data_IF_982950584972
#
_entry.id   IF_982950584972
#
_cell.length_a   1.000
_cell.length_b   1.000
_cell.length_c   1.000
_cell.angle_alpha   90.00
_cell.angle_beta   90.00
_cell.angle_gamma   90.00
#
_symmetry.space_group_name_H-M   'P 1'
#
loop_
_entity.id
_entity.type
_entity.pdbx_description
1 polymer ?
#
# COMPACT_ATOMS: atom_id res chain seq x y z
N UNK A 1 -25.08 4.17 -11.69
CA UNK A 1 -25.23 2.89 -10.70
C UNK A 1 -23.18 2.56 -11.15
N UNK A 2 -22.50 2.46 -11.87
CA UNK A 2 -21.75 1.78 -12.66
C UNK A 2 -20.23 2.64 -11.63
N UNK A 3 -20.08 3.91 -10.83
CA UNK A 3 -19.54 4.45 -10.13
C UNK A 3 -19.12 3.81 -8.45
N UNK A 4 -20.09 3.58 -8.20
CA UNK A 4 -20.73 2.95 -6.95
C UNK A 4 -19.70 1.43 -6.93
N UNK A 5 -20.29 0.81 -8.17
CA UNK A 5 -19.51 -0.81 -7.98
C UNK A 5 -17.95 -0.59 -8.45
N UNK A 6 -17.55 0.66 -8.84
CA UNK A 6 -16.15 0.90 -9.39
C UNK A 6 -15.52 1.05 -8.02
N UNK A 7 -16.04 1.92 -7.35
CA UNK A 7 -15.43 2.40 -6.00
C UNK A 7 -15.55 1.43 -5.14
N UNK A 8 -16.32 0.67 -4.73
CA UNK A 8 -16.36 -0.72 -3.67
C UNK A 8 -15.36 -1.93 -4.24
N UNK A 9 -14.94 -1.83 -5.71
CA UNK A 9 -13.78 -2.71 -6.07
C UNK A 9 -12.34 -1.95 -6.16
N UNK A 10 -12.57 -1.33 -5.82
CA UNK A 10 -10.92 0.03 -6.15
C UNK A 10 -10.63 -0.36 -4.31
N UNK A 11 -12.31 -0.26 -3.42
CA UNK A 11 -11.49 -0.19 -1.99
C UNK A 11 -11.56 -1.64 -1.63
N UNK A 12 -12.09 -2.31 -1.89
CA UNK A 12 -11.72 -4.09 -1.50
C UNK A 12 -10.92 -4.43 -2.00
N UNK A 13 -9.94 -4.22 -3.33
CA UNK A 13 -8.79 -4.81 -3.98
C UNK A 13 -7.49 -3.61 -3.09
N UNK A 14 -8.02 -2.74 -2.47
CA UNK A 14 -7.06 -1.93 -1.70
C UNK A 14 -6.93 -2.82 -0.15
N UNK A 15 -8.45 -3.13 0.16
CA UNK A 15 -8.18 -3.97 1.70
C UNK A 15 -7.49 -5.40 1.11
N UNK A 16 -7.86 -6.20 0.15
CA UNK A 16 -7.01 -7.28 0.00
C UNK A 16 -5.65 -7.09 0.01
N UNK A 17 -4.95 -5.74 -0.62
CA UNK A 17 -3.14 -6.05 -0.48
C UNK A 17 -3.06 -5.28 0.91
N UNK A 18 -3.98 -4.94 1.25
CA UNK A 18 -3.35 -4.07 3.17
C UNK A 18 -3.48 -5.65 3.90
N UNK A 19 -4.40 -7.11 3.56
CA UNK A 19 -4.74 -8.10 4.57
C UNK A 19 -3.45 -8.43 4.09
N UNK A 20 -2.98 -8.80 3.10
CA UNK A 20 -2.16 -9.29 2.54
C UNK A 20 -0.95 -9.22 3.02
N UNK A 21 -0.36 -7.89 3.02
CA UNK A 21 1.07 -7.18 3.82
C UNK A 21 0.85 -7.43 4.95
N UNK A 22 -0.09 -6.96 5.41
CA UNK A 22 -0.18 -7.52 7.26
C UNK A 22 0.14 -9.04 7.52
N UNK A 23 -0.31 -9.83 6.62
CA UNK A 23 0.12 -11.13 6.85
C UNK A 23 1.33 -11.73 7.10
N UNK A 24 2.23 -11.01 6.10
CA UNK A 24 3.67 -11.13 5.89
C UNK A 24 4.38 -10.26 6.57
N UNK A 25 4.13 -8.88 7.45
CA UNK A 25 4.08 -8.15 8.41
C UNK A 25 4.25 -9.25 9.98
N UNK A 26 3.17 -9.95 10.37
CA UNK A 26 3.45 -10.70 11.18
C UNK A 26 4.40 -11.96 11.18
N UNK A 27 4.34 -12.24 10.00
CA UNK A 27 5.65 -13.49 9.44
C UNK A 27 6.93 -12.36 9.64
N UNK A 28 7.09 -11.42 8.96
CA UNK A 28 8.19 -10.85 9.27
C UNK A 28 8.43 -10.82 11.00
N UNK A 29 7.62 -10.12 11.52
CA UNK A 29 7.94 -9.79 13.37
C UNK A 29 8.43 -10.92 14.11
N UNK A 30 7.82 -12.64 13.18
CA UNK A 30 7.88 -13.93 13.78
C UNK A 30 9.39 -14.11 13.69
N UNK A 31 9.80 -13.59 12.53
CA UNK A 31 10.95 -14.16 11.78
C UNK A 31 12.30 -13.13 12.78
N UNK A 32 11.67 -11.99 13.26
CA UNK A 32 12.82 -10.91 13.77
C UNK A 32 12.85 -10.97 14.99
N UNK A 33 12.16 -12.24 15.70
CA UNK A 33 12.55 -12.90 17.19
C UNK A 33 13.83 -13.34 17.75
N UNK A 34 14.25 -12.97 18.74
CA UNK A 34 15.51 -13.15 19.14
C UNK A 34 15.16 -13.97 19.94
N UNK A 35 13.98 -14.73 20.28
CA UNK A 35 14.68 -15.87 20.90
C UNK A 35 14.42 -17.28 19.90
N UNK A 36 13.91 -16.89 18.72
CA UNK A 36 14.23 -17.88 17.61
C UNK A 36 16.09 -18.47 17.00
N UNK A 37 16.73 -16.99 17.42
CA UNK A 37 18.33 -17.40 17.62
C UNK A 37 18.99 -18.53 18.44
N UNK A 38 17.78 -18.37 19.48
CA UNK A 38 18.94 -19.61 20.63
C UNK A 38 17.78 -20.66 20.76
N UNK A 39 17.22 -21.14 19.52
CA UNK A 39 16.67 -22.73 19.15
C UNK A 39 17.51 -23.17 18.10
N UNK A 40 17.52 -24.27 18.36
CA UNK A 40 18.33 -25.16 17.77
C UNK A 40 17.81 -25.36 16.35
N UNK A 41 17.00 -24.69 15.63
CA UNK A 41 16.39 -24.66 14.08
C UNK A 41 17.15 -24.78 13.41
N UNK A 42 17.36 -25.47 12.40
CA UNK A 42 18.50 -25.44 11.53
C UNK A 42 17.68 -24.26 10.36
N UNK A 43 17.12 -23.31 10.48
CA UNK A 43 16.66 -22.62 9.56
C UNK A 43 17.53 -20.56 10.53
N UNK A 44 17.81 -19.81 9.11
CA UNK A 44 18.09 -19.17 9.61
C UNK A 44 17.03 -17.97 9.30
N UNK A 45 16.33 -17.92 10.24
CA UNK A 45 14.89 -16.55 9.93
C UNK A 45 15.44 -15.39 9.09
N UNK A 46 16.72 -14.67 9.55
CA UNK A 46 16.58 -13.66 9.58
C UNK A 46 17.37 -13.41 7.96
N UNK A 47 17.40 -14.44 7.19
CA UNK A 47 17.82 -14.55 5.84
C UNK A 47 16.31 -14.81 5.12
N UNK A 48 15.97 -16.13 5.83
CA UNK A 48 14.74 -16.27 5.12
C UNK A 48 13.55 -15.30 4.96
N UNK A 49 13.38 -14.22 5.94
CA UNK A 49 12.46 -13.27 6.23
C UNK A 49 12.38 -12.52 4.56
N UNK A 50 13.57 -12.15 4.36
CA UNK A 50 13.46 -11.00 3.12
C UNK A 50 12.85 -11.53 1.87
N UNK A 51 12.93 -12.84 1.56
CA UNK A 51 12.35 -13.28 0.45
C UNK A 51 10.77 -13.47 1.08
N UNK A 52 10.27 -14.07 2.42
CA UNK A 52 9.10 -14.86 2.78
C UNK A 52 8.59 -13.64 2.76
N UNK A 53 8.55 -12.41 4.09
CA UNK A 53 8.30 -11.86 4.74
C UNK A 53 8.16 -10.20 3.29
N UNK A 54 9.84 -9.75 3.96
CA UNK A 54 9.79 -8.51 3.47
C UNK A 54 9.40 -8.07 2.10
N UNK A 55 10.03 -8.65 1.19
CA UNK A 55 9.38 -8.53 -0.41
C UNK A 55 8.23 -8.27 -0.61
N UNK A 56 7.71 -9.54 -0.08
CA UNK A 56 5.86 -9.19 -0.37
C UNK A 56 5.31 -8.47 0.21
N UNK A 57 5.98 -7.91 1.76
CA UNK A 57 4.98 -6.92 2.46
C UNK A 57 4.96 -5.90 1.67
N UNK A 58 6.07 -5.39 0.88
CA UNK A 58 6.95 -3.91 -0.29
C UNK A 58 6.04 -3.82 -0.58
N UNK A 59 5.79 -5.05 -1.55
CA UNK A 59 5.28 -5.38 -3.07
C UNK A 59 3.97 -5.03 -2.86
N UNK A 60 2.91 -5.62 -1.57
CA UNK A 60 1.51 -5.69 -1.16
C UNK A 60 1.15 -3.68 -0.91
N UNK A 61 2.00 -3.03 -0.03
CA UNK A 61 2.02 -1.99 0.27
C UNK A 61 2.26 -0.47 -0.49
N UNK A 62 2.96 -1.64 -1.80
CA UNK A 62 3.56 -0.85 -3.44
C UNK A 62 2.06 -0.38 -4.25
N UNK A 63 1.61 -1.59 -3.70
CA UNK A 63 0.20 -2.09 -4.77
C UNK A 63 -0.93 -1.20 -4.22
N UNK A 64 -0.85 -0.93 -2.85
CA UNK A 64 -1.95 -0.07 -1.60
C UNK A 64 -1.83 1.24 -2.49
N UNK A 65 -0.52 1.83 -2.81
CA UNK A 65 -0.30 2.97 -3.02
C UNK A 65 -0.94 3.65 -4.41
N UNK A 66 -0.51 2.31 -5.24
CA UNK A 66 -1.04 2.73 -6.69
C UNK A 66 -2.67 2.50 -6.87
N UNK A 67 -2.87 1.92 -5.85
CA UNK A 67 -4.55 1.75 -6.38
C UNK A 67 -5.15 3.00 -5.24
N UNK A 68 -4.48 3.38 -4.25
CA UNK A 68 -4.66 4.93 -3.98
C UNK A 68 -4.80 5.79 -4.93
N UNK A 69 -4.02 5.83 -6.02
CA UNK A 69 -3.62 6.79 -6.86
C UNK A 69 -4.75 6.85 -7.75
N UNK A 70 -5.17 5.44 -8.10
CA UNK A 70 -6.07 5.39 -9.31
C UNK A 70 -7.10 5.81 -8.60
N UNK A 71 -7.74 5.55 -7.14
CA UNK A 71 -9.00 5.94 -6.35
C UNK A 71 -8.96 7.56 -6.75
N UNK A 72 -7.84 8.40 -6.27
CA UNK A 72 -7.71 9.64 -6.08
C UNK A 72 -8.20 10.52 -7.44
N UNK A 73 -7.20 9.64 -8.66
CA UNK A 73 -7.37 9.98 -10.26
C UNK A 73 -9.10 10.18 -10.77
N UNK A 74 -9.41 9.17 -10.37
CA UNK A 74 -10.77 8.54 -10.46
C UNK A 74 -12.09 9.71 -9.50
N UNK A 75 -11.44 10.31 -8.93
CA UNK A 75 -12.45 11.10 -7.83
C UNK A 75 -11.74 12.66 -8.47
N UNK A 76 -10.37 12.76 -8.70
CA UNK A 76 -10.39 14.35 -9.73
C UNK A 76 -10.86 14.12 -10.77
N UNK A 77 -11.45 12.99 -11.87
CA UNK A 77 -12.06 13.00 -13.03
C UNK A 77 -13.48 13.02 -12.91
N UNK A 78 -13.95 12.52 -11.80
CA UNK A 78 -15.42 12.57 -11.48
C UNK A 78 -16.07 14.16 -11.30
N UNK A 79 -15.12 15.19 -11.15
CA UNK A 79 -15.43 16.39 -10.35
C UNK A 79 -14.92 17.17 -11.42
N UNK A 80 -13.65 16.83 -12.53
CA UNK A 80 -13.59 17.70 -13.59
C UNK A 80 -14.39 17.68 -14.64
N UNK A 81 -14.92 16.21 -14.96
CA UNK A 81 -15.40 16.14 -16.33
C UNK A 81 -16.40 15.38 -16.35
N UNK A 82 -17.87 15.38 -15.41
CA UNK A 82 -18.21 14.59 -14.60
C UNK A 82 -19.56 14.08 -16.09
N UNK A 83 -19.71 14.18 -17.18
CA UNK A 83 -20.65 13.92 -18.24
C UNK A 83 -19.58 12.32 -18.98
N UNK A 84 -18.23 13.09 -19.17
CA UNK A 84 -17.35 11.34 -20.03
C UNK A 84 -17.39 10.79 -18.25
N UNK A 85 -16.87 10.88 -17.09
CA UNK A 85 -16.63 10.17 -15.93
C UNK A 85 -17.52 8.60 -16.46
N UNK A 86 -19.04 8.91 -16.40
CA UNK A 86 -19.85 7.74 -16.47
C UNK A 86 -19.71 6.23 -18.01
N UNK A 87 -18.95 7.42 -19.02
CA UNK A 87 -18.46 6.38 -20.14
C UNK A 87 -17.17 5.88 -20.13
N UNK A 88 -16.29 6.93 -19.31
CA UNK A 88 -14.71 6.45 -19.38
C UNK A 88 -14.59 5.20 -18.22
N UNK A 89 -14.86 5.26 -17.02
CA UNK A 89 -15.07 4.49 -15.48
C UNK A 89 -16.36 2.98 -15.81
N UNK A 90 -15.80 2.44 -16.60
CA UNK A 90 -16.82 1.00 -16.37
C UNK A 90 -15.99 0.06 -15.62
N UNK A 91 -17.20 -0.62 -14.98
CA UNK A 91 -16.41 -1.50 -13.87
C UNK A 91 -15.54 -2.71 -14.30
N UNK A 92 -16.00 -3.34 -16.05
CA UNK A 92 -14.59 -4.02 -16.41
C UNK A 92 -13.45 -3.29 -16.43
N UNK A 93 -13.42 -1.60 -16.89
CA UNK A 93 -12.35 -1.54 -17.04
C UNK A 93 -11.59 -0.46 -15.82
N UNK A 94 -12.40 -0.74 -14.88
CA UNK A 94 -11.35 -0.94 -13.16
C UNK A 94 -11.24 -1.98 -12.84
N UNK A 95 -11.83 -3.49 -13.00
CA UNK A 95 -11.23 -4.34 -12.80
C UNK A 95 -9.84 -4.64 -13.42
N UNK A 96 -10.06 -4.31 -14.99
CA UNK A 96 -8.62 -4.82 -15.61
C UNK A 96 -7.03 -3.58 -15.26
N UNK A 97 -7.94 -2.41 -15.00
CA UNK A 97 -6.43 -1.14 -14.26
C UNK A 97 -5.90 -1.59 -13.05
N UNK A 98 -7.06 -2.44 -12.01
CA UNK A 98 -6.74 -3.36 -10.89
C UNK A 98 -5.81 -3.91 -10.93
N UNK A 99 -6.20 -5.50 -11.77
CA UNK A 99 -5.27 -5.98 -11.89
C UNK A 99 -3.87 -5.92 -12.85
N UNK A 100 -4.20 -4.98 -13.81
CA UNK A 100 -2.36 -4.68 -14.40
C UNK A 100 -2.01 -4.05 -13.14
N UNK A 101 -2.46 -3.34 -12.24
CA UNK A 101 -1.82 -2.61 -10.91
C UNK A 101 -0.86 -3.81 -10.06
N UNK A 102 -1.51 -5.36 -10.08
CA UNK A 102 -1.22 -6.14 -9.54
C UNK A 102 0.04 -6.58 -10.29
N UNK A 103 -0.49 -6.85 -11.29
CA UNK A 103 0.54 -7.88 -12.28
C UNK A 103 1.84 -6.77 -12.11
N UNK A 104 1.84 -5.67 -12.87
CA UNK A 104 2.78 -4.84 -13.06
C UNK A 104 3.64 -4.92 -11.81
N UNK A 105 3.09 -4.55 -10.61
CA UNK A 105 3.90 -4.52 -9.56
C UNK A 105 4.97 -5.90 -9.11
N UNK A 106 3.91 -6.79 -9.19
CA UNK A 106 4.31 -8.53 -8.70
C UNK A 106 5.29 -8.86 -9.64
N UNK A 107 5.60 -8.40 -11.42
CA UNK A 107 6.22 -8.88 -12.61
C UNK A 107 7.87 -8.45 -12.11
N UNK A 108 7.77 -7.24 -11.31
CA UNK A 108 9.43 -6.63 -11.24
C UNK A 108 9.74 -7.95 -10.03
N UNK A 109 9.18 -8.98 -9.56
CA UNK A 109 9.46 -9.51 -8.25
C UNK A 109 10.07 -11.19 -8.79
N UNK A 110 9.15 -11.37 -10.21
CA UNK A 110 9.90 -12.48 -10.70
C UNK A 110 11.39 -12.84 -10.84
N UNK A 111 12.08 -12.06 -10.84
CA UNK A 111 13.94 -12.05 -11.65
C UNK A 111 14.41 -12.50 -9.96
N UNK A 112 13.92 -11.99 -8.84
CA UNK A 112 14.49 -12.37 -7.21
C UNK A 112 13.63 -13.91 -7.23
N UNK A 113 12.67 -14.29 -6.97
CA UNK A 113 12.44 -15.72 -6.91
C UNK A 113 12.37 -16.83 -7.90
N UNK A 114 12.89 -15.93 -9.24
CA UNK A 114 13.57 -17.26 -9.89
C UNK A 114 14.93 -17.26 -9.61
N UNK A 115 15.91 -16.42 -9.45
CA UNK A 115 17.31 -15.95 -8.86
C UNK A 115 18.25 -16.93 -7.13
N UNK A 116 16.92 -16.37 -6.47
CA UNK A 116 16.53 -17.19 -5.00
C UNK A 116 16.70 -18.50 -5.00
N UNK A 117 17.22 -19.19 -4.02
CA UNK A 117 16.15 -20.48 -3.54
C UNK A 117 17.24 -20.49 -2.46
N UNK A 118 16.14 -21.46 -1.61
CA UNK A 118 16.74 -21.91 -0.32
C UNK A 118 17.45 -23.16 -0.55
N UNK A 119 18.87 -23.01 -0.07
CA UNK A 119 20.09 -24.36 0.29
C UNK A 119 20.37 -24.12 1.85
N UNK A 120 20.63 -25.38 2.10
CA UNK A 120 21.77 -25.78 3.49
C UNK A 120 22.76 -24.82 3.19
N UNK A 121 23.02 -23.96 3.82
CA UNK A 121 24.35 -23.43 4.20
C UNK A 121 25.22 -23.59 5.66
N UNK A 122 26.14 -23.90 5.37
CA UNK A 122 27.11 -24.34 6.88
C UNK A 122 27.73 -22.57 7.18
N UNK A 123 27.51 -22.87 8.32
CA UNK A 123 27.77 -21.50 9.50
C UNK A 123 29.19 -21.79 10.14
N UNK A 124 30.39 -20.92 10.00
CA UNK A 124 31.56 -21.93 10.43
C UNK A 124 31.61 -21.09 11.99
N UNK A 125 30.75 -19.95 12.02
CA UNK A 125 30.81 -19.60 13.57
C UNK A 125 30.15 -20.13 14.46
N UNK A 126 28.76 -21.26 13.74
CA UNK A 126 28.02 -21.61 14.58
C UNK A 126 28.23 -23.26 14.73
N UNK A 127 29.13 -23.67 13.59
CA UNK A 127 29.60 -25.18 13.58
C UNK A 127 28.16 -26.03 13.16
N UNK A 128 27.50 -25.40 12.22
CA UNK A 128 26.02 -25.50 11.91
C UNK A 128 25.47 -25.21 10.79
N UNK A 129 24.59 -26.47 10.35
CA UNK A 129 24.40 -26.23 8.57
C UNK A 129 22.75 -25.90 9.29
N UNK A 130 22.42 -24.37 8.60
CA UNK A 130 20.83 -24.10 8.53
C UNK A 130 20.79 -23.45 7.16
N UNK A 131 19.14 -23.59 6.90
CA UNK A 131 18.32 -23.02 5.71
C UNK A 131 18.79 -22.10 5.57
N UNK A 132 19.05 -21.47 4.82
CA UNK A 132 19.39 -19.70 4.20
C UNK A 132 18.94 -19.85 2.50
N UNK A 133 19.02 -18.67 1.99
CA UNK A 133 18.99 -18.31 1.06
C UNK A 133 20.28 -17.98 0.65
N UNK A 134 20.56 -18.94 -0.78
CA UNK A 134 21.58 -19.61 -2.04
C UNK A 134 21.21 -18.64 -3.12
N UNK A 135 21.67 -17.81 -3.86
CA UNK A 135 21.35 -16.90 -5.16
C UNK A 135 22.47 -16.88 -6.16
N UNK A 136 21.59 -17.16 -7.23
CA UNK A 136 22.50 -17.80 -8.76
C UNK A 136 23.34 -16.32 -8.90
N UNK A 137 24.08 -16.65 -9.62
CA UNK A 137 25.52 -15.97 -10.47
C UNK A 137 24.59 -14.80 -10.76
N UNK A 138 25.01 -13.32 -10.71
CA UNK A 138 24.65 -11.59 -11.42
C UNK A 138 23.87 -11.33 -10.10
N UNK A 139 23.91 -11.77 -8.66
CA UNK A 139 23.49 -10.67 -7.58
C UNK A 139 23.29 -9.34 -7.76
N UNK A 140 24.73 -8.60 -8.18
CA UNK A 140 24.34 -7.59 -8.56
C UNK A 140 23.14 -6.28 -9.35
N UNK A 141 23.19 -7.29 -10.63
CA UNK A 141 22.49 -6.97 -11.71
C UNK A 141 20.75 -6.80 -11.01
N UNK A 142 20.68 -8.01 -10.51
CA UNK A 142 19.34 -8.62 -9.99
C UNK A 142 19.05 -7.32 -8.47
N UNK A 143 19.55 -7.22 -7.89
CA UNK A 143 19.49 -6.06 -6.67
C UNK A 143 19.50 -4.15 -7.22
N UNK A 144 20.11 -4.24 -8.38
CA UNK A 144 19.77 -2.74 -8.78
C UNK A 144 18.69 -2.77 -9.79
N UNK A 145 18.24 -3.70 -10.09
CA UNK A 145 17.21 -4.16 -11.09
C UNK A 145 15.94 -3.54 -10.24
N UNK A 146 15.61 -4.39 -9.04
CA UNK A 146 14.93 -4.21 -7.78
C UNK A 146 14.82 -2.86 -7.17
N UNK A 147 16.13 -2.52 -6.41
CA UNK A 147 15.93 -1.42 -5.95
C UNK A 147 15.40 -0.28 -6.73
N UNK A 148 15.99 -0.16 -8.28
CA UNK A 148 15.40 1.01 -9.25
C UNK A 148 14.07 0.64 -9.34
N UNK A 149 13.44 -0.63 -9.99
CA UNK A 149 12.31 -0.28 -10.19
C UNK A 149 11.44 -0.24 -8.95
N UNK A 150 11.83 -0.57 -7.78
CA UNK A 150 11.23 -0.28 -6.51
C UNK A 150 11.02 1.42 -6.09
N UNK A 151 12.55 2.14 -6.23
CA UNK A 151 12.42 3.83 -6.33
C UNK A 151 11.38 4.00 -7.21
N UNK A 152 11.77 3.72 -8.43
CA UNK A 152 11.19 4.14 -9.32
C UNK A 152 9.16 4.18 -9.46
N UNK A 153 9.11 3.07 -9.26
CA UNK A 153 7.16 2.77 -9.04
C UNK A 153 6.71 3.42 -7.28
N UNK A 154 7.59 3.19 -6.57
CA UNK A 154 6.88 3.92 -5.51
C UNK A 154 6.96 5.76 -5.57
N UNK A 155 8.26 6.23 -6.00
CA UNK A 155 8.48 7.79 -6.32
C UNK A 155 6.90 8.13 -7.54
N UNK A 156 7.01 7.23 -8.63
CA UNK A 156 5.76 7.61 -9.32
C UNK A 156 4.67 8.03 -8.49
N UNK A 157 4.06 6.43 -7.88
CA UNK A 157 2.57 6.36 -7.52
C UNK A 157 2.63 7.60 -6.46
N UNK A 158 3.56 7.67 -5.51
CA UNK A 158 3.78 8.93 -4.39
C UNK A 158 3.32 10.55 -4.69
N UNK A 159 4.12 10.82 -6.33
CA UNK A 159 3.77 11.95 -6.56
C UNK A 159 2.63 12.10 -7.05
N UNK A 160 2.10 11.00 -7.87
CA UNK A 160 0.89 11.26 -8.45
C UNK A 160 -0.15 11.32 -6.90
N UNK A 161 -0.31 9.83 -6.22
CA UNK A 161 -1.26 10.78 -4.75
C UNK A 161 -1.34 12.12 -4.38
N UNK A 162 0.15 12.83 -4.30
CA UNK A 162 0.31 14.06 -3.91
C UNK A 162 -0.41 14.86 -4.58
N UNK A 163 -0.16 14.63 -6.06
CA UNK A 163 -0.76 15.73 -6.92
C UNK A 163 -2.10 15.55 -7.13
N UNK A 164 -2.75 14.19 -7.32
CA UNK A 164 -4.32 14.22 -7.03
C UNK A 164 -4.61 14.51 -6.14
N UNK A 165 -4.53 14.34 -4.65
CA UNK A 165 -4.93 14.50 -2.93
C UNK A 165 -5.01 16.25 -3.64
N UNK A 166 -3.83 16.96 -3.71
CA UNK A 166 -4.03 18.34 -3.46
C UNK A 166 -5.18 18.94 -4.59
N UNK A 167 -5.38 18.38 -5.52
CA UNK A 167 -6.01 19.16 -6.53
C UNK A 167 -7.74 18.69 -6.28
N UNK A 168 -7.94 17.19 -5.68
CA UNK A 168 -9.34 16.97 -4.80
C UNK A 168 -9.63 18.09 -3.63
N UNK A 169 -8.56 18.44 -2.86
CA UNK A 169 -8.80 19.23 -1.73
C UNK A 169 -8.92 20.70 -2.10
N UNK A 170 -8.39 21.29 -3.51
CA UNK A 170 -8.62 22.51 -3.69
C UNK A 170 -9.97 22.84 -4.56
N UNK A 171 -10.65 21.26 -5.22
CA UNK A 171 -11.44 21.50 -5.35
C UNK A 171 -12.59 21.61 -4.59
N UNK A 172 -12.56 20.58 -3.72
CA UNK A 172 -13.58 20.39 -2.40
C UNK A 172 -13.75 21.80 -1.92
N UNK A 173 -12.33 22.59 -1.52
CA UNK A 173 -12.63 23.70 -0.83
C UNK A 173 -13.62 24.82 -1.63
N UNK A 174 -12.97 24.57 -2.71
CA UNK A 174 -13.77 25.61 -3.64
C UNK A 174 -14.94 25.57 -3.90
N UNK A 175 -15.43 24.45 -4.32
CA UNK A 175 -17.30 23.91 -4.15
C UNK A 175 -17.73 23.95 -2.58
N UNK A 176 -16.91 23.80 -2.02
CA UNK A 176 -17.24 24.56 -0.18
C UNK A 176 -18.04 25.75 -0.30
N UNK A 177 -16.93 27.13 -0.78
CA UNK A 177 -16.66 28.37 -0.65
C UNK A 177 -17.65 28.73 -1.54
N UNK A 178 -18.66 28.04 -3.14
CA UNK A 178 -19.19 28.54 -4.07
C UNK A 178 -20.75 28.60 -3.23
N UNK A 179 -20.65 27.28 -2.38
CA UNK A 179 -22.02 26.95 -1.57
C UNK A 179 -22.03 27.89 -0.51
N UNK A 180 -21.33 28.48 0.49
CA UNK A 180 -21.50 29.81 1.30
C UNK A 180 -22.25 31.04 0.52
N UNK A 181 -21.79 31.25 -0.46
CA UNK A 181 -22.24 32.55 -1.39
C UNK A 181 -22.96 32.43 -2.08
N UNK A 182 -23.75 31.14 -2.24
CA UNK A 182 -25.12 30.38 -3.39
C UNK A 182 -25.94 30.31 -2.53
N UNK A 183 -26.17 30.17 -0.73
CA UNK A 183 -27.23 29.43 0.14
C UNK A 183 -27.80 30.65 0.38
N UNK A 184 -27.37 32.18 0.02
CA UNK A 184 -28.26 33.10 0.99
C UNK A 184 -29.80 32.80 -0.04
N UNK A 185 -30.14 31.89 -1.48
CA UNK A 185 -31.40 32.00 -2.27
C UNK A 185 -31.79 30.56 -1.41
N UNK A 186 -32.70 30.84 -0.63
CA UNK A 186 -33.80 29.58 -0.44
C UNK A 186 -34.47 28.55 -1.77
N UNK A 187 -34.28 27.45 -1.56
CA UNK A 187 -34.86 26.31 -2.47
C UNK A 187 -34.14 25.83 -3.79
N UNK A 188 -32.97 24.92 -3.37
CA UNK A 188 -33.14 24.20 -4.29
C UNK A 188 -32.22 22.65 -3.66
N UNK A 189 -32.55 21.61 -4.11
CA UNK A 189 -32.68 20.04 -3.68
C UNK A 189 -31.20 19.77 -3.29
N UNK A 190 -30.95 19.62 -1.73
CA UNK A 190 -29.55 19.58 -0.76
C UNK A 190 -29.40 17.92 -0.95
N UNK A 191 -30.07 17.06 -1.42
CA UNK A 191 -29.59 15.65 -0.82
C UNK A 191 -28.33 15.14 -2.09
N UNK A 192 -28.57 15.22 -3.04
CA UNK A 192 -26.78 14.88 -4.02
C UNK A 192 -25.88 15.19 -3.93
N UNK A 193 -26.07 16.31 -3.64
CA UNK A 193 -24.53 17.19 -3.33
C UNK A 193 -23.75 16.31 -2.23
N UNK A 194 -24.79 16.73 -1.19
CA UNK A 194 -24.07 16.32 0.17
C UNK A 194 -23.34 14.50 0.22
N UNK A 195 -23.72 13.76 -0.90
CA UNK A 195 -23.32 12.35 -0.70
C UNK A 195 -21.81 12.53 -1.41
N UNK A 196 -22.01 13.04 -2.46
CA UNK A 196 -20.65 13.28 -3.23
C UNK A 196 -19.37 13.80 -2.52
N UNK A 197 -19.68 14.80 -1.75
CA UNK A 197 -18.60 15.40 -1.02
C UNK A 197 -18.07 14.54 0.44
N UNK A 198 -18.79 14.09 0.79
CA UNK A 198 -18.68 12.69 2.16
C UNK A 198 -17.80 11.79 1.04
N UNK A 199 -17.91 11.30 -0.07
CA UNK A 199 -16.79 10.77 -0.67
C UNK A 199 -15.71 11.21 -0.99
N UNK A 200 -15.51 12.30 -1.68
CA UNK A 200 -14.10 13.04 -1.95
C UNK A 200 -13.46 13.40 -0.48
N UNK A 201 -14.55 13.81 0.56
CA UNK A 201 -13.53 14.08 2.01
C UNK A 201 -12.97 12.58 2.09
N UNK A 202 -13.67 11.69 2.21
CA UNK A 202 -13.00 10.37 2.70
C UNK A 202 -12.19 10.01 1.85
N UNK A 203 -11.71 10.13 0.30
CA UNK A 203 -10.82 9.78 -0.56
C UNK A 203 -9.55 10.27 0.21
N UNK A 204 -9.45 11.95 0.44
CA UNK A 204 -8.60 12.83 0.57
C UNK A 204 -7.96 12.61 2.12
N UNK A 205 -8.71 12.14 3.38
CA UNK A 205 -8.12 11.35 3.94
C UNK A 205 -7.64 10.32 4.34
N UNK A 206 -7.93 8.80 3.50
CA UNK A 206 -7.16 7.97 3.20
C UNK A 206 -6.50 8.49 2.52
N UNK A 207 -5.74 9.30 1.39
CA UNK A 207 -5.14 9.39 0.45
C UNK A 207 -4.33 10.39 1.53
N UNK A 208 -4.54 10.98 2.67
CA UNK A 208 -3.50 12.22 3.47
C UNK A 208 -2.93 11.20 4.54
N UNK A 209 -3.66 9.88 4.88
CA UNK A 209 -3.22 9.16 5.71
C UNK A 209 -2.09 8.71 4.69
N UNK A 210 -2.09 8.03 3.70
CA UNK A 210 -1.19 7.49 3.07
C UNK A 210 -0.01 7.66 2.79
N UNK A 211 0.02 8.86 2.54
CA UNK A 211 0.94 10.11 2.06
C UNK A 211 1.60 10.08 3.82
N UNK A 212 1.21 10.73 4.73
CA UNK A 212 1.92 10.35 5.87
C UNK A 212 2.33 9.50 6.48
N UNK A 213 2.00 8.10 5.90
CA UNK A 213 2.82 6.57 6.59
C UNK A 213 3.54 6.22 5.68
N UNK A 214 3.58 6.73 4.18
CA UNK A 214 4.20 6.21 2.70
C UNK A 214 6.16 7.51 3.01
N UNK A 215 5.83 8.36 3.54
CA UNK A 215 6.74 9.46 3.33
C UNK A 215 7.62 8.68 4.15
N UNK A 216 7.97 8.21 5.06
CA UNK A 216 9.40 7.70 5.48
C UNK A 216 10.11 6.68 4.83
N UNK A 217 9.25 5.82 3.86
CA UNK A 217 9.40 4.55 3.16
C UNK A 217 9.74 5.15 2.05
N UNK A 218 9.28 6.47 1.66
CA UNK A 218 9.95 6.77 0.13
C UNK A 218 11.38 7.58 0.36
N UNK A 219 11.66 7.96 1.12
CA UNK A 219 12.49 8.88 1.93
C UNK A 219 13.71 7.42 2.27
N UNK A 220 13.19 6.29 2.75
CA UNK A 220 14.40 5.60 2.58
C UNK A 220 15.25 5.53 1.41
N UNK A 221 14.08 4.88 0.80
CA UNK A 221 14.81 4.67 -0.92
C UNK A 221 15.27 5.55 -1.55
N UNK A 222 15.05 6.61 -1.28
CA UNK A 222 16.11 7.53 -1.54
C UNK A 222 17.31 8.00 -1.19
N UNK A 223 17.00 7.53 0.28
CA UNK A 223 18.68 7.76 1.07
C UNK A 223 19.38 6.75 0.59
N UNK A 224 18.77 5.65 0.53
CA UNK A 224 19.63 4.18 -0.24
C UNK A 224 20.11 4.51 -1.71
N UNK A 225 20.29 5.64 -2.47
CA UNK A 225 20.58 5.88 -3.56
C UNK A 225 21.83 6.55 -3.33
N UNK A 226 21.12 7.21 -2.47
CA UNK A 226 22.56 8.66 -2.43
C UNK A 226 23.75 7.68 -1.82
N UNK A 227 23.42 6.66 -0.39
CA UNK A 227 24.26 6.06 0.34
C UNK A 227 24.34 4.87 0.63
N UNK A 228 25.05 4.59 -0.21
CA UNK A 228 24.88 2.84 -0.25
C UNK A 228 25.14 1.91 0.93
N UNK A 229 26.02 2.54 1.68
CA UNK A 229 26.34 2.10 3.48
C UNK A 229 24.72 1.68 4.14
N UNK A 230 23.69 2.72 3.72
CA UNK A 230 22.34 2.54 4.54
C UNK A 230 21.91 1.28 3.88
N UNK A 231 22.33 0.06 4.00
CA UNK A 231 21.37 -1.34 3.58
C UNK A 231 21.74 -2.26 4.83
N UNK A 232 21.17 -3.35 4.70
CA UNK A 232 21.11 -4.46 5.91
C UNK A 232 22.25 -5.22 6.48
N UNK A 233 23.06 -4.99 5.57
CA UNK A 233 24.46 -5.74 5.63
C UNK A 233 25.46 -4.73 5.92
N UNK A 234 25.30 -3.29 5.78
CA UNK A 234 26.52 -2.09 5.95
C UNK A 234 26.83 -1.62 7.34
N UNK A 235 27.27 -0.56 7.31
CA UNK A 235 27.46 -0.26 8.71
C UNK A 235 26.67 0.69 9.47
N UNK A 236 25.10 1.34 8.40
CA UNK A 236 24.43 1.75 9.23
C UNK A 236 22.79 0.87 9.61
N UNK A 237 23.24 -0.60 9.46
CA UNK A 237 22.17 -1.89 9.65
C UNK A 237 21.30 -1.20 11.11
N UNK A 238 21.62 -0.35 12.12
CA UNK A 238 20.61 -0.34 12.93
C UNK A 238 19.72 1.11 12.41
N UNK A 239 20.65 1.72 12.07
CA UNK A 239 19.56 3.13 11.74
C UNK A 239 18.55 2.20 10.32
N UNK A 240 18.70 1.69 9.47
CA UNK A 240 18.26 0.92 8.67
C UNK A 240 17.16 0.17 9.33
N UNK A 241 17.25 -0.69 10.12
CA UNK A 241 16.43 -1.60 10.71
C UNK A 241 15.61 -0.30 11.70
N UNK A 242 15.89 0.64 12.42
CA UNK A 242 14.72 1.28 12.77
C UNK A 242 13.80 1.92 11.91
N UNK A 243 14.50 2.66 10.91
CA UNK A 243 13.09 3.17 9.69
C UNK A 243 12.15 2.63 9.02
N UNK A 244 12.99 1.37 8.67
CA UNK A 244 11.71 0.08 8.54
C UNK A 244 11.47 -0.52 9.20
N UNK A 245 11.66 -0.57 10.67
CA UNK A 245 10.39 -0.64 11.33
C UNK A 245 9.36 0.43 12.17
N UNK A 246 9.44 1.75 11.33
CA UNK A 246 8.45 2.81 11.47
C UNK A 246 7.71 2.49 9.70
N UNK A 247 8.62 2.19 9.07
CA UNK A 247 7.74 1.82 7.64
C UNK A 247 6.57 0.88 8.43
N UNK A 248 7.00 -0.52 8.48
CA UNK A 248 5.87 -1.75 8.65
C UNK A 248 4.77 -1.02 9.72
N UNK A 249 5.29 0.03 10.63
CA UNK A 249 4.32 0.13 11.51
C UNK A 249 3.15 1.25 11.43
N UNK A 250 3.69 2.29 9.82
CA UNK A 250 2.91 3.45 9.37
C UNK A 250 1.88 2.49 8.43
N UNK A 251 2.67 1.57 7.64
CA UNK A 251 1.70 0.40 7.04
C UNK A 251 0.33 0.17 7.89
N UNK A 252 0.90 -0.72 8.63
CA UNK A 252 -0.49 -1.48 9.59
C UNK A 252 -1.29 -0.15 10.10
N UNK A 253 -0.81 0.89 10.58
CA UNK A 253 -1.68 1.95 10.69
C UNK A 253 -2.34 2.59 9.29
N UNK A 254 -1.72 2.54 8.44
CA UNK A 254 -2.75 3.04 6.92
C UNK A 254 -3.78 1.87 6.25
N UNK A 255 -3.66 0.74 6.66
CA UNK A 255 -4.12 -0.78 6.61
C UNK A 255 -4.98 -0.48 7.64
N UNK A 256 -5.28 -0.14 8.90
CA UNK A 256 -6.36 -0.25 9.84
C UNK A 256 -7.40 0.38 9.60
N UNK A 257 -6.38 1.88 9.54
CA UNK A 257 -7.55 3.49 8.31
C UNK A 257 -8.94 3.23 7.67
N UNK A 258 -7.76 2.34 6.28
CA UNK A 258 -8.81 1.62 5.27
C UNK A 258 -9.58 0.90 5.88
N UNK A 259 -9.28 -0.30 6.66
CA UNK A 259 -10.48 -1.31 7.05
C UNK A 259 -11.69 -0.13 7.70
N UNK A 260 -11.47 0.86 8.70
CA UNK A 260 -12.53 1.59 9.12
C UNK A 260 -13.25 2.43 8.15
N UNK A 261 -12.62 2.93 6.97
CA UNK A 261 -13.04 3.39 5.89
C UNK A 261 -14.08 2.64 4.98
N UNK A 262 -13.60 1.18 5.16
CA UNK A 262 -14.54 0.73 4.19
C UNK A 262 -15.41 0.47 4.99
N UNK A 263 -15.75 0.09 6.08
CA UNK A 263 -16.55 0.04 7.25
C UNK A 263 -17.89 0.92 7.10
N UNK A 264 -17.22 2.01 6.83
CA UNK A 264 -18.21 3.32 7.06
C UNK A 264 -19.17 3.59 5.54
N UNK A 265 -18.35 2.94 5.06
CA UNK A 265 -18.87 2.93 3.43
C UNK A 265 -19.70 2.03 2.52
N UNK A 266 -19.51 0.79 3.13
CA UNK A 266 -19.95 -0.46 1.93
C UNK A 266 -21.00 -1.14 3.33
N UNK A 267 -22.12 -0.72 3.00
CA UNK A 267 -23.60 -1.47 3.70
C UNK A 267 -23.52 -2.70 3.56
N UNK A 268 -23.05 -3.29 2.57
CA UNK A 268 -22.86 -4.84 2.64
C UNK A 268 -22.06 -5.18 3.80
N UNK A 269 -20.70 -4.69 3.54
CA UNK A 269 -19.63 -5.10 4.52
C UNK A 269 -19.85 -4.61 5.72
N UNK A 270 -20.32 -3.65 6.29
CA UNK A 270 -21.11 -3.67 7.31
C UNK A 270 -21.95 -4.48 8.42
N UNK A 271 -23.19 -4.51 7.11
CA UNK A 271 -24.10 -5.71 7.82
C UNK A 271 -23.31 -7.30 8.00
N UNK A 272 -22.35 -7.84 7.22
CA UNK A 272 -21.92 -8.61 7.34
C UNK A 272 -20.37 -8.71 8.13
N UNK A 273 -20.00 -7.82 8.41
CA UNK A 273 -19.48 -7.17 10.07
C UNK A 273 -20.06 -7.52 11.28
N UNK A 274 -21.31 -6.87 11.21
CA UNK A 274 -22.19 -6.66 12.19
C UNK A 274 -23.16 -8.01 12.41
N UNK A 275 -22.92 -8.82 11.66
CA UNK A 275 -23.59 -10.57 11.58
C UNK A 275 -22.62 -11.33 12.02
N UNK A 276 -21.02 -11.09 12.27
CA UNK A 276 -20.35 -11.69 12.24
C UNK A 276 -19.82 -11.34 13.94
N UNK A 277 -20.07 -10.06 14.17
CA UNK A 277 -19.60 -9.27 15.58
C UNK A 277 -20.92 -9.07 16.35
N UNK A 278 -22.03 -9.68 16.79
CA UNK A 278 -23.06 -9.12 17.24
C UNK A 278 -23.01 -7.66 18.53
N UNK A 279 -22.18 -7.37 18.96
CA UNK A 279 -21.75 -6.64 19.98
C UNK A 279 -21.45 -5.20 18.68
N UNK A 280 -21.28 -5.36 18.27
CA UNK A 280 -21.05 -3.91 17.11
C UNK A 280 -22.66 -3.14 16.29
N UNK A 281 -23.13 -4.11 16.69
CA UNK A 281 -24.92 -3.85 15.72
C UNK A 281 -25.17 -2.52 17.10
N UNK A 282 -24.89 -1.50 16.07
CA UNK A 282 -25.98 -0.11 16.88
C UNK A 282 -26.73 0.12 15.65
#
# INVERSE_FOLDING_TARGET
>A
MGLRKSVNMSLFAMSLSDLIGLTFQIWHNFCQNPYLENTDIPVDFMTVQILTAGCPNIAMTRITCWITMYITAERCLSVLVPFKVQRILTFRRTLIILILIYSINLSFFLPIYAADYLSWKYFPSLNMTKISIYRWDNIATINVLLDMSHLTLSVIAFVFVVAFTSILVVIMKKSSKWRATVTFSKHQNVAQPRRENKTIGMVVMVATVLIVCYTPGVTCSLIRTVSPEFNLFAQQVNLYQVIWSFCFLFHSINSSINVIVYYKKSSKYRNTFQELFPAFKS
#
